data_IF_384179937461
#
_entry.id   IF_384179937461
#
_cell.length_a   1.000
_cell.length_b   1.000
_cell.length_c   1.000
_cell.angle_alpha   90.00
_cell.angle_beta   90.00
_cell.angle_gamma   90.00
#
_symmetry.space_group_name_H-M   'P 1'
#
loop_
_entity.id
_entity.type
_entity.pdbx_description
1 polymer ?
#
# COMPACT_ATOMS: atom_id res chain seq x y z
N UNK A 1 -35.45 -55.18 71.08
CA UNK A 1 -35.59 -55.01 69.50
C UNK A 1 -35.00 -53.52 69.17
N UNK A 2 -33.67 -54.12 68.77
CA UNK A 2 -32.58 -52.86 68.48
C UNK A 2 -33.00 -52.41 66.97
N UNK A 3 -33.44 -51.24 66.74
CA UNK A 3 -33.24 -50.57 65.31
C UNK A 3 -32.36 -50.08 65.48
N UNK A 4 -31.46 -50.63 63.94
CA UNK A 4 -30.36 -49.57 63.62
C UNK A 4 -30.50 -49.10 62.44
N UNK A 5 -30.76 -47.64 62.41
CA UNK A 5 -30.59 -46.59 61.46
C UNK A 5 -29.08 -46.31 61.24
N UNK A 6 -29.22 -46.82 59.71
CA UNK A 6 -28.05 -46.88 59.24
C UNK A 6 -27.85 -45.17 57.99
N UNK A 7 -27.32 -44.47 58.62
CA UNK A 7 -26.78 -42.82 58.21
C UNK A 7 -25.95 -43.11 57.05
N UNK A 8 -26.79 -42.87 55.49
CA UNK A 8 -25.77 -42.69 54.51
C UNK A 8 -25.40 -41.51 54.37
N UNK A 9 -23.77 -41.39 54.75
CA UNK A 9 -23.51 -40.20 53.92
C UNK A 9 -23.09 -39.93 53.01
N UNK A 10 -23.94 -38.78 52.17
CA UNK A 10 -23.74 -39.18 50.69
C UNK A 10 -22.48 -37.72 50.61
N UNK A 11 -21.36 -38.19 50.52
CA UNK A 11 -20.34 -37.57 50.31
C UNK A 11 -20.21 -36.60 49.05
N UNK A 12 -20.50 -35.63 48.71
CA UNK A 12 -20.58 -34.59 47.34
C UNK A 12 -19.67 -34.33 47.38
N UNK A 13 -18.63 -35.18 46.15
CA UNK A 13 -17.44 -34.42 45.73
C UNK A 13 -17.38 -33.25 44.57
N UNK A 14 -17.62 -31.94 45.51
CA UNK A 14 -17.28 -30.79 44.66
C UNK A 14 -16.15 -30.87 44.50
N UNK A 15 -16.05 -31.29 42.97
CA UNK A 15 -15.01 -31.11 41.52
C UNK A 15 -15.33 -30.05 41.47
N UNK A 16 -13.99 -28.51 41.93
CA UNK A 16 -14.23 -27.16 40.94
C UNK A 16 -13.90 -28.08 39.67
N UNK A 17 -15.07 -27.31 38.64
CA UNK A 17 -14.90 -26.99 37.35
C UNK A 17 -14.35 -25.71 37.35
N UNK A 18 -12.61 -26.21 37.16
CA UNK A 18 -12.15 -25.32 36.46
C UNK A 18 -12.63 -25.29 34.79
N UNK A 19 -13.35 -23.52 34.84
CA UNK A 19 -13.57 -23.11 33.55
C UNK A 19 -12.70 -23.00 32.97
N UNK A 20 -11.84 -23.42 32.15
CA UNK A 20 -10.65 -23.13 30.88
C UNK A 20 -11.53 -22.09 30.11
N UNK A 21 -11.51 -21.02 30.74
CA UNK A 21 -12.01 -19.93 29.81
C UNK A 21 -11.33 -20.13 28.34
N UNK A 22 -12.31 -20.07 27.62
CA UNK A 22 -11.94 -19.94 26.05
C UNK A 22 -10.22 -19.23 25.98
N UNK A 23 -9.35 -19.32 25.20
CA UNK A 23 -8.30 -18.32 24.68
C UNK A 23 -8.84 -17.57 24.23
N UNK A 24 -8.17 -16.04 24.78
CA UNK A 24 -8.58 -14.83 24.50
C UNK A 24 -8.34 -14.89 22.84
N UNK A 25 -8.91 -13.93 21.97
CA UNK A 25 -8.48 -13.91 20.64
C UNK A 25 -7.62 -12.98 20.18
N UNK A 26 -6.40 -13.37 19.82
CA UNK A 26 -5.08 -12.52 19.41
C UNK A 26 -5.66 -11.36 18.90
N UNK A 27 -5.40 -10.05 19.47
CA UNK A 27 -5.62 -8.72 18.72
C UNK A 27 -4.36 -7.99 18.59
N UNK A 28 -4.48 -7.56 17.01
CA UNK A 28 -3.62 -7.23 16.15
C UNK A 28 -4.24 -5.77 15.73
N UNK A 29 -2.92 -4.76 16.09
CA UNK A 29 -2.75 -3.48 15.45
C UNK A 29 -2.23 -3.52 14.15
N UNK A 30 -3.50 -3.06 13.41
CA UNK A 30 -3.15 -2.90 11.67
C UNK A 30 -3.31 -1.67 11.30
N UNK A 31 -1.68 -1.31 10.92
CA UNK A 31 -1.54 0.33 10.98
C UNK A 31 -1.71 0.39 9.38
N UNK A 32 -2.42 1.90 9.01
CA UNK A 32 -2.17 2.79 7.55
C UNK A 32 -2.01 3.58 7.33
N UNK A 33 -1.71 3.99 6.39
CA UNK A 33 -1.13 5.43 6.29
C UNK A 33 -2.20 6.53 6.80
N UNK A 34 -2.94 6.37 5.84
CA UNK A 34 -5.06 6.76 5.74
C UNK A 34 -5.71 6.05 5.28
N UNK A 35 -6.59 6.06 5.68
CA UNK A 35 -7.77 5.31 6.09
C UNK A 35 -9.03 6.02 4.72
N UNK A 36 -8.69 7.23 4.33
CA UNK A 36 -9.51 7.99 3.25
C UNK A 36 -8.93 7.32 2.03
N UNK A 37 -8.03 6.13 1.95
CA UNK A 37 -7.50 5.42 0.81
C UNK A 37 -8.19 4.52 0.42
N UNK A 38 -8.40 4.15 -0.56
CA UNK A 38 -9.61 2.92 -1.10
C UNK A 38 -8.88 1.77 -0.79
N UNK A 39 -7.36 2.10 -1.34
CA UNK A 39 -6.85 0.75 -1.28
C UNK A 39 -5.85 0.57 0.44
N UNK A 40 -6.00 1.36 0.88
CA UNK A 40 -6.23 0.99 2.51
C UNK A 40 -7.33 0.46 3.34
N UNK A 41 -8.19 0.57 2.97
CA UNK A 41 -9.57 0.58 3.12
C UNK A 41 -9.74 -1.12 2.86
N UNK A 42 -9.14 -1.27 1.22
CA UNK A 42 -9.70 -2.66 1.03
C UNK A 42 -8.76 -3.55 1.61
N UNK A 43 -7.18 -3.46 1.98
CA UNK A 43 -6.86 -4.12 2.69
C UNK A 43 -6.61 -4.55 4.26
N UNK A 44 -7.75 -3.07 4.84
CA UNK A 44 -7.53 -3.55 6.43
C UNK A 44 -8.69 -4.32 6.21
N UNK A 45 -9.76 -4.05 5.45
CA UNK A 45 -10.88 -4.56 5.71
C UNK A 45 -11.09 -6.41 5.50
N UNK A 46 -10.12 -6.67 4.26
CA UNK A 46 -10.09 -7.50 4.22
C UNK A 46 -8.89 -8.25 5.45
N UNK A 47 -7.83 -7.62 5.90
CA UNK A 47 -7.38 -8.39 6.90
C UNK A 47 -8.30 -8.67 8.33
N UNK A 48 -9.19 -8.22 8.60
CA UNK A 48 -10.01 -8.22 9.66
C UNK A 48 -10.92 -9.33 9.35
N UNK A 49 -11.42 -9.59 8.02
CA UNK A 49 -12.15 -10.95 7.62
C UNK A 49 -11.65 -12.22 7.62
N UNK A 50 -10.13 -12.19 7.33
CA UNK A 50 -9.34 -13.20 7.01
C UNK A 50 -8.47 -13.45 8.52
N UNK A 51 -8.39 -12.76 9.40
CA UNK A 51 -7.80 -12.90 10.46
C UNK A 51 -9.01 -13.80 11.10
N UNK A 52 -10.54 -13.32 11.46
CA UNK A 52 -11.16 -13.77 12.10
C UNK A 52 -11.85 -14.93 11.10
N UNK A 53 -11.48 -15.27 9.95
CA UNK A 53 -11.98 -16.58 9.70
C UNK A 53 -11.15 -17.51 9.59
N UNK A 54 -10.08 -17.24 9.84
CA UNK A 54 -8.71 -18.43 9.74
C UNK A 54 -8.00 -18.70 10.75
N UNK A 55 -8.17 -17.30 11.74
CA UNK A 55 -7.31 -17.58 13.12
C UNK A 55 -8.08 -17.54 14.50
N UNK A 56 -9.16 -16.75 14.16
CA UNK A 56 -10.39 -15.89 15.08
C UNK A 56 -9.64 -15.28 16.26
N UNK A 57 -8.66 -14.39 14.84
CA UNK A 57 -7.98 -13.00 15.56
C UNK A 57 -8.93 -11.79 15.18
N UNK A 58 -8.60 -11.10 16.31
CA UNK A 58 -9.60 -9.20 16.00
C UNK A 58 -8.61 -8.82 15.71
N UNK A 59 -8.83 -7.55 14.40
CA UNK A 59 -7.71 -6.82 13.42
C UNK A 59 -8.32 -5.55 14.17
N UNK A 60 -7.43 -4.49 14.53
CA UNK A 60 -7.88 -3.14 14.64
C UNK A 60 -7.15 -1.97 14.04
N UNK A 61 -7.80 -1.21 13.46
CA UNK A 61 -7.09 -0.05 12.42
C UNK A 61 -6.18 0.79 13.74
N UNK A 62 -5.29 1.24 13.09
CA UNK A 62 -4.62 2.27 13.34
C UNK A 62 -4.18 3.49 12.67
N UNK A 63 -5.22 4.68 12.33
CA UNK A 63 -4.82 5.30 11.08
C UNK A 63 -4.10 6.34 11.19
N UNK A 64 -2.91 6.67 10.32
CA UNK A 64 -1.79 7.23 10.29
C UNK A 64 -2.10 8.61 9.46
N UNK A 65 -3.43 9.11 9.21
CA UNK A 65 -3.79 10.36 8.49
C UNK A 65 -2.93 11.14 7.57
N UNK A 66 -2.22 10.26 6.89
CA UNK A 66 -1.07 10.44 6.34
C UNK A 66 -0.14 11.90 7.15
N UNK A 67 0.04 11.44 8.66
CA UNK A 67 0.95 12.27 9.52
C UNK A 67 1.79 11.53 10.03
N UNK A 68 3.04 11.62 9.47
CA UNK A 68 4.46 10.67 10.15
C UNK A 68 4.17 10.91 11.58
N UNK A 69 3.71 11.91 12.44
CA UNK A 69 3.93 11.91 13.89
C UNK A 69 2.78 11.12 14.69
N UNK A 70 1.61 11.33 14.02
CA UNK A 70 0.33 10.14 14.50
C UNK A 70 0.91 9.30 14.31
N UNK A 71 1.64 8.51 13.16
CA UNK A 71 1.65 6.98 12.97
C UNK A 71 2.70 6.23 13.60
N UNK A 72 3.87 7.35 14.30
CA UNK A 72 4.73 7.04 15.24
C UNK A 72 3.99 6.69 17.04
N UNK A 73 3.19 8.47 16.88
CA UNK A 73 2.34 7.68 18.35
C UNK A 73 1.51 6.57 18.57
N UNK A 74 0.75 6.06 17.41
CA UNK A 74 -0.03 5.28 17.02
C UNK A 74 1.04 3.98 17.85
N UNK A 75 2.21 3.88 17.73
CA UNK A 75 3.04 2.87 17.99
C UNK A 75 2.86 2.37 19.64
N UNK A 76 2.92 3.92 20.69
CA UNK A 76 2.79 3.67 21.97
C UNK A 76 1.18 3.08 22.29
N UNK A 77 -0.08 3.25 21.45
CA UNK A 77 -1.23 3.02 21.21
C UNK A 77 -1.36 1.32 21.64
N UNK A 78 -0.25 0.77 20.98
CA UNK A 78 -0.32 -0.72 21.19
C UNK A 78 0.19 -1.48 22.35
N UNK A 79 0.82 -0.67 22.71
CA UNK A 79 1.17 -1.15 23.97
C UNK A 79 0.05 -1.32 25.08
N UNK A 80 -0.33 0.75 25.41
CA UNK A 80 -1.37 1.29 26.21
C UNK A 80 -2.30 0.14 25.97
N UNK A 81 -3.26 -0.13 24.81
CA UNK A 81 -4.21 -0.95 24.66
C UNK A 81 -4.20 -2.29 24.18
N UNK A 82 -3.21 -2.85 25.00
CA UNK A 82 -2.75 -4.05 25.22
C UNK A 82 -2.82 -5.30 24.04
N UNK A 83 -2.44 -4.76 22.64
CA UNK A 83 -2.17 -5.71 21.73
C UNK A 83 -1.24 -6.63 21.71
N UNK A 84 -1.34 -7.70 21.16
CA UNK A 84 -0.73 -9.13 20.81
C UNK A 84 0.00 -8.98 20.17
N UNK A 85 0.13 -8.12 18.67
CA UNK A 85 0.78 -7.79 18.28
C UNK A 85 0.12 -6.78 17.17
N UNK A 86 1.83 -6.26 15.91
CA UNK A 86 1.24 -4.95 15.02
C UNK A 86 1.63 -5.13 14.06
N UNK A 87 1.33 -4.82 12.96
CA UNK A 87 1.70 -4.66 11.29
C UNK A 87 1.60 -3.39 11.36
N UNK A 88 2.91 -2.53 11.00
CA UNK A 88 3.25 -1.04 10.90
C UNK A 88 2.83 -0.37 9.06
N UNK A 89 2.76 0.33 9.22
CA UNK A 89 2.91 1.15 8.15
C UNK A 89 3.50 2.51 8.36
N UNK A 90 4.72 2.85 8.48
CA UNK A 90 5.95 3.93 9.23
C UNK A 90 6.53 4.80 8.34
N UNK A 91 5.99 5.67 8.31
CA UNK A 91 6.85 6.70 6.94
C UNK A 91 8.40 7.47 7.77
N UNK A 92 8.39 7.68 9.34
CA UNK A 92 9.33 7.99 9.91
C UNK A 92 10.16 6.57 10.40
N UNK A 93 10.89 6.16 9.99
CA UNK A 93 11.33 4.97 10.40
C UNK A 93 12.10 5.35 11.56
N UNK A 94 13.23 6.18 11.58
CA UNK A 94 14.00 6.17 12.62
C UNK A 94 13.16 6.75 13.71
N UNK A 95 12.04 7.51 14.01
CA UNK A 95 11.08 7.89 14.75
C UNK A 95 10.50 6.70 15.40
N UNK A 96 9.97 5.65 14.46
CA UNK A 96 9.70 4.37 15.10
C UNK A 96 10.15 3.42 16.54
N UNK A 97 11.51 3.87 15.42
CA UNK A 97 12.65 2.33 16.48
C UNK A 97 12.16 1.98 18.03
N UNK A 98 12.45 3.65 18.92
CA UNK A 98 12.39 3.23 20.06
C UNK A 98 11.04 2.73 20.49
N UNK A 99 9.98 3.09 20.20
CA UNK A 99 8.35 2.30 20.61
C UNK A 99 8.61 0.91 19.84
N UNK A 100 8.92 0.52 18.81
CA UNK A 100 8.78 -0.94 18.48
C UNK A 100 9.75 -1.54 19.49
N UNK A 101 10.89 -1.02 19.67
CA UNK A 101 11.75 -2.29 20.44
C UNK A 101 10.66 -2.04 22.00
N UNK A 102 10.81 -0.92 22.60
CA UNK A 102 9.83 -1.01 23.35
C UNK A 102 8.44 -2.23 23.56
N UNK A 103 7.48 -2.45 22.24
CA UNK A 103 7.11 -3.13 22.00
C UNK A 103 7.35 -4.64 22.28
N UNK A 104 8.26 -5.03 21.64
CA UNK A 104 9.24 -6.36 21.29
C UNK A 104 9.79 -6.92 22.44
N UNK A 105 10.08 -5.81 23.38
CA UNK A 105 10.81 -5.85 25.11
C UNK A 105 9.53 -6.57 25.63
N UNK A 106 8.23 -5.94 25.32
CA UNK A 106 6.87 -6.42 26.30
C UNK A 106 6.58 -7.96 25.33
N UNK A 107 6.80 -8.19 24.47
CA UNK A 107 6.58 -9.55 23.73
C UNK A 107 5.40 -9.47 22.68
N UNK A 108 5.08 -8.39 21.93
CA UNK A 108 4.41 -8.28 21.01
C UNK A 108 5.05 -8.24 20.10
N UNK A 109 4.50 -9.27 19.18
CA UNK A 109 4.89 -9.30 17.59
C UNK A 109 4.80 -8.06 16.81
N UNK A 110 5.41 -7.68 16.70
CA UNK A 110 6.15 -6.65 15.59
C UNK A 110 6.00 -7.11 14.06
N UNK A 111 5.30 -6.82 12.81
CA UNK A 111 6.01 -6.73 11.47
C UNK A 111 5.77 -5.48 10.96
N UNK A 112 6.46 -4.69 9.98
CA UNK A 112 6.44 -3.68 9.00
C UNK A 112 5.57 -4.01 7.73
N UNK A 113 4.89 -3.06 7.12
CA UNK A 113 4.47 -3.39 5.96
C UNK A 113 5.21 -2.29 5.35
N UNK A 114 5.73 -2.50 4.04
CA UNK A 114 5.92 -1.31 2.90
C UNK A 114 7.75 -0.91 3.26
N UNK A 115 7.57 -0.08 4.64
CA UNK A 115 9.09 0.45 4.96
C UNK A 115 9.89 -0.57 5.65
N UNK A 116 10.67 -1.07 5.35
CA UNK A 116 11.48 -2.06 6.69
C UNK A 116 12.05 -1.23 7.94
N UNK A 117 12.21 -1.38 9.15
CA UNK A 117 12.71 -0.95 9.97
C UNK A 117 14.31 -1.29 9.90
N UNK A 118 15.60 -0.81 9.19
CA UNK A 118 16.27 -1.17 9.51
C UNK A 118 16.78 -1.28 11.24
N UNK A 119 17.86 -2.06 11.53
CA UNK A 119 18.20 -2.61 12.90
C UNK A 119 17.29 -3.16 13.85
N UNK A 120 15.88 -2.64 13.45
CA UNK A 120 15.18 -3.77 14.24
C UNK A 120 15.42 -5.25 14.31
N UNK A 121 15.36 -5.63 13.33
CA UNK A 121 14.92 -7.31 12.93
C UNK A 121 13.90 -7.77 12.09
N UNK A 122 12.92 -6.81 12.53
CA UNK A 122 11.37 -7.02 12.41
C UNK A 122 11.20 -7.53 10.83
N UNK A 123 10.19 -8.65 10.86
CA UNK A 123 9.85 -8.65 8.95
C UNK A 123 8.82 -8.29 8.72
N UNK A 124 9.41 -7.60 7.11
CA UNK A 124 8.68 -7.13 6.30
C UNK A 124 7.40 -7.36 5.54
N UNK A 125 6.39 -7.28 5.02
CA UNK A 125 5.46 -7.14 3.95
C UNK A 125 5.60 -6.21 3.17
N UNK A 126 6.19 -6.39 2.17
CA UNK A 126 6.23 -5.80 0.38
C UNK A 126 5.79 -5.46 -0.79
N UNK A 127 5.51 -4.46 -1.36
CA UNK A 127 4.86 -4.80 -2.86
C UNK A 127 6.47 -5.23 -3.62
N UNK A 128 6.81 -5.63 -4.77
CA UNK A 128 7.66 -5.46 -5.50
C UNK A 128 7.02 -4.71 -6.58
N UNK A 129 7.61 -3.34 -6.42
CA UNK A 129 7.05 -1.98 -6.91
C UNK A 129 8.19 -1.71 -8.08
N UNK A 130 9.33 -1.90 -7.89
CA UNK A 130 10.13 -1.33 -8.31
C UNK A 130 10.58 -2.31 -10.15
N UNK A 131 10.02 -3.53 -10.08
CA UNK A 131 9.89 -4.13 -11.28
C UNK A 131 8.66 -3.07 -12.21
N UNK A 132 7.92 -3.19 -11.32
CA UNK A 132 6.57 -2.56 -12.41
C UNK A 132 7.06 -0.87 -12.78
N UNK A 133 7.37 0.00 -12.01
CA UNK A 133 7.84 1.34 -12.03
C UNK A 133 8.81 1.15 -13.17
N UNK A 134 9.53 0.69 -12.94
CA UNK A 134 10.61 0.67 -14.58
C UNK A 134 10.09 0.02 -16.04
N UNK A 135 9.05 -0.73 -15.99
CA UNK A 135 8.40 -1.30 -17.10
C UNK A 135 7.55 -0.13 -17.46
N UNK A 136 6.69 0.54 -16.56
CA UNK A 136 5.76 1.75 -17.07
C UNK A 136 6.55 2.66 -17.38
N UNK A 137 7.73 3.34 -16.95
CA UNK A 137 8.36 4.47 -17.64
C UNK A 137 9.08 3.70 -19.08
N UNK A 138 9.48 2.38 -19.14
CA UNK A 138 10.02 2.16 -20.05
C UNK A 138 8.88 2.14 -21.35
N UNK A 139 7.43 1.60 -21.13
CA UNK A 139 6.46 1.65 -21.58
C UNK A 139 6.06 2.89 -22.43
N UNK A 140 5.61 4.20 -21.14
CA UNK A 140 5.30 5.33 -21.68
C UNK A 140 6.26 6.02 -22.81
N UNK A 141 7.89 5.59 -22.60
CA UNK A 141 8.58 6.00 -23.20
C UNK A 141 8.53 5.50 -24.58
N UNK A 142 8.24 4.24 -25.20
CA UNK A 142 7.92 3.72 -26.16
C UNK A 142 6.39 4.24 -26.45
N UNK A 143 5.79 4.31 -26.06
CA UNK A 143 4.70 5.01 -26.21
C UNK A 143 4.31 6.35 -27.37
N UNK A 144 5.70 6.90 -26.62
CA UNK A 144 5.47 8.46 -26.69
C UNK A 144 6.17 8.60 -28.09
N UNK A 145 7.44 8.11 -27.89
CA UNK A 145 8.65 7.75 -29.35
C UNK A 145 7.56 7.42 -30.55
N UNK A 146 6.44 6.29 -30.00
CA UNK A 146 5.63 5.77 -31.19
C UNK A 146 4.80 6.82 -32.17
N UNK A 147 4.20 7.88 -31.17
CA UNK A 147 3.57 8.83 -31.46
C UNK A 147 4.19 10.07 -32.25
N UNK A 148 5.34 10.27 -31.39
CA UNK A 148 6.37 11.50 -31.78
C UNK A 148 7.70 10.91 -31.65
N UNK A 149 8.42 10.22 -33.10
CA UNK A 149 9.41 9.62 -33.09
C UNK A 149 10.46 11.07 -33.00
N UNK A 150 10.58 12.06 -33.20
CA UNK A 150 11.45 13.27 -33.18
C UNK A 150 11.47 14.22 -31.91
N UNK A 151 10.22 14.06 -31.23
CA UNK A 151 10.12 14.73 -29.97
C UNK A 151 10.86 14.36 -29.01
N UNK A 152 11.37 15.08 -28.35
CA UNK A 152 12.39 14.73 -27.49
C UNK A 152 11.41 14.27 -25.64
N UNK A 153 11.87 13.43 -24.51
CA UNK A 153 11.07 13.45 -23.82
C UNK A 153 11.42 14.10 -22.79
N UNK A 154 10.38 15.00 -22.07
CA UNK A 154 10.67 15.75 -21.29
C UNK A 154 9.52 14.88 -19.97
N UNK A 155 10.32 14.84 -18.58
CA UNK A 155 9.41 13.78 -17.67
C UNK A 155 9.39 14.55 -16.21
N UNK A 156 8.19 14.44 -15.15
CA UNK A 156 8.40 14.57 -14.29
C UNK A 156 7.74 13.82 -13.34
N UNK A 157 8.28 13.70 -12.39
CA UNK A 157 7.37 13.02 -11.22
C UNK A 157 6.59 13.85 -9.65
N UNK A 158 5.53 13.42 -9.42
CA UNK A 158 4.54 14.20 -8.44
C UNK A 158 4.99 12.67 -7.32
N UNK A 159 5.24 13.12 -6.41
CA UNK A 159 4.87 11.91 -4.68
C UNK A 159 5.94 12.49 -3.80
N UNK A 160 6.31 11.98 -3.17
CA UNK A 160 7.41 11.82 -2.20
C UNK A 160 9.26 12.18 -2.71
N UNK A 161 9.76 12.85 -2.87
CA UNK A 161 11.28 12.97 -3.03
C UNK A 161 11.85 12.58 -1.89
N UNK A 162 11.78 12.60 -0.66
CA UNK A 162 12.47 12.73 0.38
C UNK A 162 11.82 10.91 1.07
N UNK A 163 11.02 10.18 0.57
CA UNK A 163 10.70 9.28 0.97
C UNK A 163 11.45 7.81 0.36
N UNK A 164 12.32 7.46 0.96
CA UNK A 164 13.22 6.48 1.05
C UNK A 164 12.71 5.78 -0.06
N UNK A 165 11.80 4.61 0.42
CA UNK A 165 10.71 3.57 -0.27
C UNK A 165 10.27 3.09 -1.19
N UNK A 166 9.49 4.88 -1.52
CA UNK A 166 9.11 5.71 -2.62
C UNK A 166 9.98 5.62 -3.51
N UNK A 167 11.48 6.54 -3.46
CA UNK A 167 11.93 6.96 -4.27
C UNK A 167 12.56 5.62 -4.91
N UNK A 168 13.00 4.67 -4.23
CA UNK A 168 13.45 3.49 -4.38
C UNK A 168 13.20 2.55 -4.98
N UNK A 169 11.62 2.64 -4.97
CA UNK A 169 10.33 1.78 -5.00
C UNK A 169 9.73 1.98 -6.40
N UNK A 170 9.53 3.27 -6.30
CA UNK A 170 8.82 4.10 -7.66
C UNK A 170 9.41 4.93 -8.82
N UNK A 171 9.84 6.15 -7.89
CA UNK A 171 10.54 7.30 -8.92
C UNK A 171 11.87 6.66 -9.34
N UNK A 172 12.76 6.38 -8.98
CA UNK A 172 13.99 5.91 -9.61
C UNK A 172 13.58 4.76 -10.53
N UNK A 173 12.92 3.58 -9.73
CA UNK A 173 13.17 2.75 -11.04
C UNK A 173 12.27 3.26 -12.61
N UNK A 174 11.56 4.51 -11.99
CA UNK A 174 10.47 4.47 -13.61
C UNK A 174 11.04 5.54 -14.18
N UNK A 175 12.60 6.21 -14.07
CA UNK A 175 13.25 7.26 -14.68
C UNK A 175 14.20 6.33 -15.35
N UNK A 176 14.54 5.06 -14.56
CA UNK A 176 15.48 4.05 -15.53
C UNK A 176 15.04 3.78 -16.96
N UNK A 177 13.35 3.33 -16.51
CA UNK A 177 12.41 2.83 -17.50
C UNK A 177 12.62 3.90 -18.60
N UNK A 178 12.59 4.96 -18.52
CA UNK A 178 12.24 6.16 -19.30
C UNK A 178 13.38 5.95 -19.75
N UNK A 179 14.60 6.25 -19.58
CA UNK A 179 16.35 6.48 -20.20
C UNK A 179 16.91 5.06 -20.81
N UNK A 180 16.10 3.77 -20.46
CA UNK A 180 16.21 2.65 -20.96
C UNK A 180 15.79 2.48 -22.07
N UNK A 181 14.65 3.70 -22.94
CA UNK A 181 14.54 3.59 -24.14
C UNK A 181 14.45 5.19 -24.67
N UNK A 182 15.05 6.03 -23.95
CA UNK A 182 15.42 7.60 -24.28
C UNK A 182 16.68 8.19 -23.38
N UNK A 183 17.76 7.39 -23.89
CA UNK A 183 19.20 8.20 -22.95
C UNK A 183 19.07 9.97 -22.85
N UNK A 184 18.69 10.76 -23.69
CA UNK A 184 18.31 11.76 -24.01
C UNK A 184 17.33 12.49 -23.51
N UNK A 185 16.48 12.32 -22.31
CA UNK A 185 15.30 12.04 -22.07
C UNK A 185 15.46 13.42 -20.64
N UNK A 186 15.07 14.17 -20.61
CA UNK A 186 15.04 14.95 -19.34
C UNK A 186 14.19 14.69 -18.57
N UNK A 187 14.70 15.23 -17.19
CA UNK A 187 14.00 14.52 -15.99
C UNK A 187 14.03 16.27 -14.76
N UNK A 188 13.15 16.66 -14.42
CA UNK A 188 12.75 17.63 -14.05
C UNK A 188 12.53 17.03 -12.45
N UNK A 189 12.75 15.97 -12.17
CA UNK A 189 12.71 15.47 -11.17
C UNK A 189 11.28 15.62 -10.63
N UNK A 190 11.33 14.30 -9.30
CA UNK A 190 10.01 15.02 -8.44
C UNK A 190 9.20 15.71 -7.68
N UNK A 191 8.74 16.17 -7.56
CA UNK A 191 7.98 17.57 -6.82
C UNK A 191 7.10 17.13 -5.65
N UNK A 192 7.25 17.38 -4.61
CA UNK A 192 6.68 17.71 -3.55
C UNK A 192 5.26 17.60 -3.39
N UNK A 193 4.92 16.24 -3.16
CA UNK A 193 3.21 16.58 -3.17
C UNK A 193 2.39 16.09 -1.93
N UNK A 194 3.30 15.85 -1.22
CA UNK A 194 3.04 14.68 0.05
C UNK A 194 2.06 15.34 0.44
N UNK A 195 1.81 16.55 0.94
CA UNK A 195 0.39 17.63 1.03
C UNK A 195 -0.86 17.03 0.30
N UNK A 196 -0.84 16.27 -0.81
CA UNK A 196 -2.42 15.54 -1.22
C UNK A 196 -2.94 16.26 -2.89
N UNK A 197 -3.62 16.22 -2.97
CA UNK A 197 -4.11 16.43 -4.46
C UNK A 197 -4.74 18.34 -4.78
N UNK A 198 -4.67 18.83 -3.97
CA UNK A 198 -5.15 20.48 -4.15
C UNK A 198 -3.49 21.01 -4.53
N UNK A 199 -1.99 20.43 -3.68
CA UNK A 199 -0.98 20.74 -3.83
C UNK A 199 -0.81 19.88 -5.00
N UNK A 200 -0.77 19.09 -5.26
CA UNK A 200 -0.33 18.40 -6.39
C UNK A 200 -0.91 19.11 -8.21
N UNK A 201 -2.20 19.68 -7.85
CA UNK A 201 -2.93 20.23 -8.89
C UNK A 201 -1.70 21.63 -9.01
N UNK A 202 -1.73 22.63 -7.64
CA UNK A 202 -1.18 23.98 -8.20
C UNK A 202 0.94 23.37 -8.72
N UNK A 203 1.30 22.57 -8.13
CA UNK A 203 2.70 21.49 -8.50
C UNK A 203 2.04 21.94 -10.58
N UNK A 204 1.59 20.98 -10.44
CA UNK A 204 1.16 20.76 -12.24
C UNK A 204 1.22 21.25 -13.01
N UNK A 205 0.22 23.09 -12.50
CA UNK A 205 0.08 23.64 -13.19
C UNK A 205 1.00 25.27 -13.39
N UNK A 206 1.92 25.09 -12.36
CA UNK A 206 3.57 25.88 -12.49
C UNK A 206 4.55 25.05 -13.21
N UNK A 207 4.06 23.31 -13.14
CA UNK A 207 5.15 22.91 -14.24
C UNK A 207 4.83 22.90 -15.36
N UNK A 208 3.79 22.82 -15.74
CA UNK A 208 3.44 23.06 -17.54
C UNK A 208 3.26 24.51 -18.07
N UNK A 209 3.09 24.86 -17.12
CA UNK A 209 3.23 27.23 -17.53
C UNK A 209 4.95 27.08 -17.50
N UNK A 210 5.92 26.36 -16.69
CA UNK A 210 7.23 27.09 -16.83
C UNK A 210 7.87 26.02 -17.72
N UNK A 211 7.60 24.45 -17.73
CA UNK A 211 7.78 23.92 -18.89
C UNK A 211 6.74 22.99 -20.10
N UNK A 212 6.30 23.87 -20.94
CA UNK A 212 5.29 23.36 -21.67
C UNK A 212 5.84 22.28 -22.51
N UNK A 213 6.84 21.71 -22.40
CA UNK A 213 7.34 20.84 -23.38
C UNK A 213 7.34 19.37 -22.74
N UNK A 214 6.71 19.43 -21.05
CA UNK A 214 6.67 18.36 -20.48
C UNK A 214 5.32 17.56 -21.45
N UNK A 215 5.99 16.16 -21.05
CA UNK A 215 5.34 15.37 -21.98
C UNK A 215 5.14 13.45 -21.60
N UNK A 216 5.84 13.24 -20.38
CA UNK A 216 5.57 12.16 -19.33
C UNK A 216 5.60 13.05 -18.05
N UNK A 217 4.34 12.55 -17.03
CA UNK A 217 3.92 12.66 -16.04
C UNK A 217 3.77 11.43 -15.21
N UNK A 218 4.41 10.88 -14.16
CA UNK A 218 4.34 10.14 -13.33
C UNK A 218 3.60 10.66 -12.06
N UNK A 219 2.44 10.33 -11.60
CA UNK A 219 1.86 10.28 -10.21
C UNK A 219 2.30 8.93 -9.44
N UNK A 220 2.82 9.44 -8.19
CA UNK A 220 3.36 8.39 -7.40
C UNK A 220 2.37 7.44 -6.41
N UNK A 221 0.69 7.93 -6.52
CA UNK A 221 -0.55 7.68 -5.83
C UNK A 221 -1.78 8.13 -6.47
N UNK A 222 -3.10 7.09 -6.43
CA UNK A 222 -3.72 7.86 -7.14
C UNK A 222 -4.70 9.59 -6.84
N UNK A 223 -4.32 9.45 -5.27
CA UNK A 223 -4.95 10.92 -5.07
C UNK A 223 -4.08 12.09 -5.84
N UNK A 224 -2.94 11.94 -5.87
CA UNK A 224 -2.23 13.16 -6.41
C UNK A 224 -2.49 12.99 -7.86
N UNK A 225 -2.96 11.66 -8.34
CA UNK A 225 -3.45 11.74 -10.45
C UNK A 225 -4.71 12.68 -9.68
N UNK A 226 -5.46 12.73 -9.36
CA UNK A 226 -6.63 13.36 -9.11
C UNK A 226 -6.19 14.92 -9.15
N UNK A 227 -5.56 15.67 -8.54
CA UNK A 227 -4.95 16.56 -8.94
C UNK A 227 -4.12 17.09 -9.80
N UNK A 228 -3.29 15.77 -10.73
CA UNK A 228 -2.73 16.08 -12.18
C UNK A 228 -3.56 16.04 -13.00
N UNK A 229 -4.62 15.40 -12.79
CA UNK A 229 -5.59 15.46 -14.07
C UNK A 229 -6.40 16.59 -14.11
N UNK A 230 -6.45 16.78 -12.83
CA UNK A 230 -7.05 18.24 -12.49
C UNK A 230 -6.58 19.38 -12.86
N UNK A 231 -4.97 19.57 -13.22
CA UNK A 231 -3.85 20.95 -13.26
C UNK A 231 -4.22 20.62 -14.96
N UNK A 232 -4.00 19.33 -15.33
CA UNK A 232 -4.23 19.50 -16.79
C UNK A 232 -5.50 19.74 -17.87
N UNK A 233 -6.56 19.37 -17.03
CA UNK A 233 -7.55 19.82 -17.64
C UNK A 233 -8.09 21.30 -17.72
N UNK A 234 -7.29 21.86 -16.39
CA UNK A 234 -7.67 23.41 -16.09
C UNK A 234 -6.24 24.36 -17.41
N UNK A 235 -5.45 23.53 -17.58
CA UNK A 235 -4.21 23.89 -18.63
C UNK A 235 -4.91 23.59 -20.17
N UNK A 236 -5.88 23.07 -20.15
CA UNK A 236 -6.60 22.56 -21.79
C UNK A 236 -5.64 21.24 -22.53
N UNK A 237 -5.31 20.84 -21.17
CA UNK A 237 -4.46 19.66 -21.55
C UNK A 237 -4.72 18.50 -21.15
N UNK A 238 -4.22 17.17 -21.12
CA UNK A 238 -4.67 15.86 -20.25
C UNK A 238 -5.34 14.91 -21.01
N UNK A 239 -5.56 15.67 -22.99
CA UNK A 239 -6.02 14.82 -23.74
C UNK A 239 -5.10 13.88 -24.81
N UNK A 240 -6.22 12.91 -25.17
CA UNK A 240 -5.74 11.84 -26.20
C UNK A 240 -6.62 11.51 -27.14
N UNK A 241 -6.58 11.41 -28.06
CA UNK A 241 -7.48 11.13 -29.58
C UNK A 241 -6.64 10.21 -30.20
N UNK A 242 -7.53 9.77 -30.95
CA UNK A 242 -7.39 8.67 -32.38
C UNK A 242 -5.69 7.71 -31.85
N UNK A 243 -5.97 7.66 -30.75
CA UNK A 243 -4.87 6.42 -30.31
C UNK A 243 -3.55 7.06 -29.64
N UNK A 244 -3.72 8.31 -29.97
CA UNK A 244 -2.45 9.69 -29.85
C UNK A 244 -2.58 10.31 -28.08
N UNK A 245 -1.48 10.18 -27.54
CA UNK A 245 -1.37 11.68 -26.71
C UNK A 245 -1.19 13.05 -27.67
N UNK A 246 -2.40 13.77 -26.86
CA UNK A 246 -2.08 15.19 -27.76
C UNK A 246 -0.70 16.03 -27.34
N UNK A 247 -0.64 16.28 -26.05
CA UNK A 247 0.38 16.71 -25.44
C UNK A 247 1.34 16.02 -24.11
N UNK A 248 0.59 14.84 -23.42
CA UNK A 248 1.53 14.05 -22.33
C UNK A 248 0.81 12.97 -22.22
N UNK A 249 1.50 11.91 -21.89
CA UNK A 249 0.87 10.72 -21.21
C UNK A 249 1.19 10.84 -19.67
N UNK A 250 0.37 10.39 -18.99
CA UNK A 250 0.34 10.23 -17.64
C UNK A 250 0.51 8.52 -17.00
N UNK A 251 0.96 8.35 -16.13
CA UNK A 251 0.67 6.96 -14.68
C UNK A 251 0.25 7.28 -13.45
N UNK A 252 0.35 6.12 -13.09
CA UNK A 252 -0.22 6.53 -11.59
C UNK A 252 0.17 5.10 -10.89
N UNK A 253 -0.43 5.12 -9.00
CA UNK A 253 -0.29 3.78 -8.68
C UNK A 253 -0.98 3.68 -8.18
N UNK A 254 -1.65 3.03 -7.19
CA UNK A 254 -3.27 2.48 -6.31
C UNK A 254 -4.33 2.10 -7.42
N UNK A 255 -3.80 1.75 -8.73
CA UNK A 255 -5.25 1.49 -9.58
C UNK A 255 -6.65 1.11 -9.24
N UNK A 256 -7.34 1.94 -9.06
CA UNK A 256 -8.43 1.79 -7.96
C UNK A 256 -10.09 2.48 -9.40
N UNK A 257 -11.41 1.78 -9.19
CA UNK A 257 -12.27 2.22 -10.34
C UNK A 257 -12.20 3.58 -10.76
N UNK A 258 -11.67 4.49 -10.04
CA UNK A 258 -11.79 6.09 -10.88
C UNK A 258 -10.78 6.17 -11.87
N UNK A 259 -9.15 5.13 -11.54
CA UNK A 259 -8.34 5.47 -12.12
C UNK A 259 -8.68 3.93 -13.77
N UNK A 260 -9.17 3.44 -13.52
CA UNK A 260 -9.82 2.40 -14.68
C UNK A 260 -10.62 2.77 -15.04
N UNK A 261 -11.54 3.87 -14.99
CA UNK A 261 -12.62 4.53 -16.18
C UNK A 261 -11.49 5.62 -17.10
N UNK A 262 -10.38 6.07 -16.66
CA UNK A 262 -9.37 7.26 -16.82
C UNK A 262 -8.24 6.22 -17.67
N UNK A 263 -8.10 5.44 -17.17
CA UNK A 263 -7.65 4.54 -18.10
C UNK A 263 -7.69 4.63 -19.15
N UNK A 264 -8.85 3.81 -19.12
CA UNK A 264 -9.42 3.09 -20.71
C UNK A 264 -10.47 4.04 -21.14
N UNK A 265 -10.38 5.28 -20.84
CA UNK A 265 -11.30 6.50 -21.46
C UNK A 265 -10.16 6.92 -22.21
N UNK A 266 -11.18 6.74 -24.43
CA UNK A 266 -9.94 7.04 -25.04
C UNK A 266 -9.87 8.32 -25.30
N UNK A 267 -10.22 9.33 -24.72
CA UNK A 267 -10.05 11.13 -24.63
C UNK A 267 -8.85 11.25 -23.39
N UNK A 268 -8.06 10.68 -22.43
CA UNK A 268 -7.72 10.75 -20.93
C UNK A 268 -6.47 10.29 -21.71
N UNK A 269 -5.45 11.27 -21.40
CA UNK A 269 -4.13 10.96 -21.19
C UNK A 269 -3.39 10.16 -20.00
N UNK A 270 -4.01 10.01 -18.99
CA UNK A 270 -4.01 8.67 -17.91
C UNK A 270 -3.84 7.32 -18.98
N UNK A 271 -2.96 6.73 -18.85
CA UNK A 271 -3.16 5.44 -19.91
C UNK A 271 -2.19 3.96 -19.21
N UNK A 272 -1.84 4.75 -17.74
CA UNK A 272 -1.04 3.28 -16.94
C UNK A 272 -1.28 3.86 -15.87
N UNK A 273 -1.62 2.62 -15.03
CA UNK A 273 -1.45 2.86 -13.14
C UNK A 273 -0.44 1.52 -12.97
N UNK A 274 -0.39 1.30 -11.96
CA UNK A 274 0.35 0.40 -10.81
C UNK A 274 -1.01 -0.24 -10.30
N UNK A 275 -0.90 -1.38 -10.29
CA UNK A 275 -2.06 -2.11 -9.28
C UNK A 275 -1.67 -2.75 -8.28
N UNK A 276 -1.57 -2.22 -7.61
CA UNK A 276 -1.22 -2.62 -5.91
C UNK A 276 -2.50 -4.19 -5.45
N UNK A 277 -1.90 -5.34 -4.83
CA UNK A 277 -3.06 -6.38 -4.53
C UNK A 277 -3.45 -5.69 -3.04
N UNK A 278 -4.53 -5.55 -3.07
CA UNK A 278 -5.37 -4.98 -1.31
C UNK A 278 -5.35 -6.35 -0.46
N UNK A 279 -6.03 -7.29 -1.34
CA UNK A 279 -6.46 -8.63 -0.61
C UNK A 279 -5.52 -9.16 0.03
N UNK A 280 -4.45 -9.50 -1.23
CA UNK A 280 -3.20 -9.84 -0.87
C UNK A 280 -2.25 -10.04 -0.38
N UNK A 281 -2.33 -8.80 -0.03
CA UNK A 281 -1.03 -7.95 1.29
C UNK A 281 -1.98 -7.55 2.59
N UNK A 282 -3.36 -7.64 2.83
CA UNK A 282 -4.25 -7.63 3.97
C UNK A 282 -3.96 -8.50 4.17
N UNK A 283 -4.35 -10.03 3.90
CA UNK A 283 -4.11 -11.40 4.10
C UNK A 283 -2.55 -11.56 4.56
N UNK A 284 -1.53 -11.22 3.72
CA UNK A 284 0.02 -11.61 4.00
C UNK A 284 0.57 -10.99 5.35
N UNK A 285 0.19 -10.23 5.53
CA UNK A 285 0.09 -9.15 6.30
C UNK A 285 -0.09 -9.79 8.04
N UNK A 286 -1.03 -10.32 7.99
CA UNK A 286 -1.79 -11.13 9.25
C UNK A 286 -0.92 -12.66 9.42
N UNK A 287 -0.97 -13.16 8.10
CA UNK A 287 -0.60 -14.81 7.98
C UNK A 287 1.30 -14.05 8.06
N UNK A 288 2.01 -13.31 8.34
CA UNK A 288 3.26 -12.88 8.84
C UNK A 288 3.48 -12.97 10.37
N UNK A 289 2.09 -11.99 10.61
CA UNK A 289 2.58 -11.96 12.46
C UNK A 289 1.86 -13.54 12.71
N UNK A 290 0.95 -14.42 11.77
CA UNK A 290 1.04 -16.03 12.72
C UNK A 290 2.05 -16.42 12.41
N UNK A 291 3.07 -16.37 11.30
CA UNK A 291 4.17 -17.38 10.94
C UNK A 291 5.12 -16.82 12.10
N UNK A 292 5.15 -16.09 12.58
CA UNK A 292 6.16 -15.62 13.69
C UNK A 292 5.43 -15.94 15.57
N UNK A 293 4.36 -16.15 15.35
CA UNK A 293 3.63 -16.80 16.45
C UNK A 293 3.58 -18.41 16.58
N UNK A 294 4.03 -18.65 15.21
CA UNK A 294 3.81 -20.44 15.35
C UNK A 294 4.99 -20.85 15.32
N UNK A 295 6.09 -19.22 15.38
CA UNK A 295 7.94 -19.87 15.43
C UNK A 295 8.26 -20.41 14.13
N UNK A 296 7.57 -20.22 12.89
CA UNK A 296 8.18 -20.71 11.42
C UNK A 296 8.78 -18.94 10.74
N UNK A 297 8.50 -18.04 11.21
CA UNK A 297 9.44 -16.83 11.35
C UNK A 297 9.80 -16.55 12.63
N UNK A 298 10.92 -15.80 12.91
CA UNK A 298 11.51 -15.66 13.96
C UNK A 298 10.96 -14.11 13.99
N UNK A 299 10.43 -13.57 15.47
CA UNK A 299 9.99 -12.47 16.16
C UNK A 299 10.98 -11.12 15.58
N UNK A 300 12.14 -11.11 15.49
CA UNK A 300 13.19 -10.58 14.95
C UNK A 300 14.20 -11.59 14.05
N UNK A 301 14.84 -10.95 13.03
CA UNK A 301 16.03 -11.38 12.16
C UNK A 301 16.99 -10.58 11.50
N UNK A 302 18.71 -10.81 11.63
CA UNK A 302 19.38 -9.93 11.43
C UNK A 302 19.74 -10.62 9.69
N UNK A 303 19.90 -10.81 8.71
CA UNK A 303 18.38 -9.11 7.65
C UNK A 303 17.35 -9.66 8.49
N UNK A 304 16.54 -8.76 8.06
CA UNK A 304 14.81 -9.06 8.35
C UNK A 304 14.39 -10.31 7.38
N UNK A 305 13.50 -10.60 7.75
CA UNK A 305 12.72 -11.70 6.33
C UNK A 305 11.80 -10.74 5.99
N UNK A 306 11.91 -10.49 4.19
CA UNK A 306 11.00 -9.63 3.75
C UNK A 306 9.93 -10.50 2.84
N UNK A 307 8.57 -10.17 2.66
CA UNK A 307 7.73 -11.20 1.55
C UNK A 307 7.37 -10.19 0.81
N UNK A 308 7.53 -10.13 -0.47
CA UNK A 308 7.35 -9.43 -1.57
C UNK A 308 5.81 -10.04 -2.40
N UNK A 309 4.89 -9.11 -2.61
CA UNK A 309 3.65 -9.43 -3.67
C UNK A 309 3.74 -8.72 -4.78
N UNK A 310 3.40 -9.30 -5.46
CA UNK A 310 3.03 -9.08 -7.16
C UNK A 310 2.91 -7.68 -7.48
N UNK A 311 3.22 -6.79 -7.70
CA UNK A 311 2.69 -5.76 -8.81
C UNK A 311 2.13 -5.78 -9.98
N UNK A 312 1.19 -5.05 -10.65
CA UNK A 312 0.88 -5.39 -12.07
C UNK A 312 1.03 -3.81 -12.73
N UNK A 313 1.10 -3.86 -14.17
CA UNK A 313 1.31 -3.00 -14.76
C UNK A 313 -0.12 -3.10 -15.96
N UNK A 314 -1.09 -2.24 -14.97
CA UNK A 314 -2.27 -1.63 -15.95
C UNK A 314 -2.28 -1.08 -17.19
N UNK A 315 -1.94 -1.31 -18.13
CA UNK A 315 -1.77 -0.63 -19.06
C UNK A 315 -3.26 -0.01 -20.51
N UNK A 316 -3.37 0.74 -20.77
CA UNK A 316 -4.41 1.26 -21.84
C UNK A 316 -3.85 0.40 -22.80
N UNK A 317 -2.84 0.11 -23.30
CA UNK A 317 -2.18 -0.73 -24.99
C UNK A 317 -2.04 -2.27 -24.52
N UNK A 318 -1.52 -3.01 -23.15
CA UNK A 318 -0.97 -4.38 -23.18
C UNK A 318 -2.36 -4.90 -22.38
N UNK A 319 -3.03 -4.47 -21.51
CA UNK A 319 -4.08 -4.91 -20.73
C UNK A 319 -5.41 -4.74 -21.71
N UNK A 320 -6.35 -5.97 -21.62
CA UNK A 320 -7.48 -5.85 -22.54
C UNK A 320 -8.60 -4.41 -20.88
N UNK A 321 -9.57 -4.07 -21.75
CA UNK A 321 -10.11 -3.10 -20.09
C UNK A 321 -11.05 -4.74 -19.46
N UNK A 322 -11.51 -5.30 -19.86
CA UNK A 322 -12.05 -6.67 -19.22
C UNK A 322 -11.23 -7.67 -18.26
N UNK A 323 -10.01 -7.62 -18.64
CA UNK A 323 -8.83 -7.76 -17.60
C UNK A 323 -8.62 -7.00 -16.28
N UNK A 324 -8.47 -5.81 -17.07
CA UNK A 324 -8.25 -4.61 -15.52
C UNK A 324 -9.78 -4.45 -14.32
N UNK A 325 -10.94 -4.84 -15.85
CA UNK A 325 -12.10 -5.10 -14.20
C UNK A 325 -12.30 -6.32 -13.51
N UNK A 326 -11.76 -7.27 -14.60
CA UNK A 326 -11.57 -8.74 -13.79
C UNK A 326 -10.37 -8.65 -12.57
N UNK A 327 -9.38 -7.72 -12.67
CA UNK A 327 -7.96 -7.55 -11.70
C UNK A 327 -9.02 -7.06 -10.10
N UNK A 328 -9.36 -5.66 -10.73
CA UNK A 328 -10.19 -4.83 -9.98
C UNK A 328 -11.56 -5.27 -9.47
N UNK A 329 -12.14 -5.98 -9.83
CA UNK A 329 -13.05 -6.96 -8.90
C UNK A 329 -12.63 -7.60 -8.14
N UNK A 330 -11.77 -8.77 -8.44
CA UNK A 330 -11.02 -9.42 -7.37
C UNK A 330 -10.53 -8.80 -6.13
N UNK A 331 -9.54 -8.05 -6.58
CA UNK A 331 -8.77 -6.98 -5.29
C UNK A 331 -9.61 -6.17 -4.41
N UNK A 332 -11.09 -5.89 -5.21
CA UNK A 332 -11.25 -5.08 -4.05
C UNK A 332 -12.56 -5.43 -4.07
N UNK A 333 -13.37 -6.33 -4.32
CA UNK A 333 -14.55 -7.21 -4.41
C UNK A 333 -15.38 -6.44 -4.74
N UNK A 334 -15.15 -5.77 -5.78
CA UNK A 334 -16.50 -4.99 -6.87
C UNK A 334 -17.10 -5.90 -7.64
N UNK A 335 -18.22 -5.05 -7.93
CA UNK A 335 -18.83 -5.76 -8.98
C UNK A 335 -18.83 -5.11 -10.57
N UNK A 336 -18.18 -4.49 -10.87
CA UNK A 336 -17.94 -3.41 -12.01
C UNK A 336 -17.98 -4.51 -13.43
N UNK A 337 -18.77 -3.65 -14.59
CA UNK A 337 -18.93 -4.48 -15.97
C UNK A 337 -17.93 -3.96 -16.75
#
# INVERSE_FOLDING_TARGET
>A
MKKAVLLFIVLALLVPMVAFAAPQPLKIAFFVSDLSNVFHQAQFAEAQKYAKAKYGAEVFAFDGKSDSAVMTQNIDQVVAQGMDAATLHIWDQEAAKPGVNAALKKGIIMTSFFSPLADTGIPTARSDEAGTSFAMGAEMAKQWKKAFPNKPIVMVQVGWPNHTEVKSGRTDPFVKGVLSVDPKATNLGCQDSSKGPDVTKQIILDVVTQHPEVNLIYSEASNLTVGTMAALTQAGRGKFANGKPLTEIVCSVDFDEVEMKSVYDPNSSLKLSMGLPPLETGRGRIDLIMDIKSGKVKPTSQPAVEKFYKTYNISYWTMPRADAVKWLNTQFGTSLK
#
